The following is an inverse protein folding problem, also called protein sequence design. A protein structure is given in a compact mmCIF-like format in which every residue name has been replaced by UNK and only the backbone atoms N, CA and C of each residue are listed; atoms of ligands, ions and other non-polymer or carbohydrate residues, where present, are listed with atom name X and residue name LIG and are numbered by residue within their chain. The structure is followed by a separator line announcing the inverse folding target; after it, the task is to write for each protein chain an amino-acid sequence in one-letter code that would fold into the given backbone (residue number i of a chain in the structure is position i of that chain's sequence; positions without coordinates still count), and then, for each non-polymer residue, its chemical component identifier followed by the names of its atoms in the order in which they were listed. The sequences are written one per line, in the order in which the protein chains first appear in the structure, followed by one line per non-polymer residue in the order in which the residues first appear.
data_IF_864747464338
#
_entry.id   IF_864747464338
#
_cell.length_a   1.000
_cell.length_b   1.000
_cell.length_c   1.000
_cell.angle_alpha   90.00
_cell.angle_beta   90.00
_cell.angle_gamma   90.00
#
_symmetry.space_group_name_H-M   'P 1'
#
loop_
_entity.id
_entity.type
_entity.pdbx_description
1 polymer ?
#
# COMPACT_ATOMS: atom_id res chain seq x y z
N UNK A 1 -9.94 16.78 -26.79
CA UNK A 1 -10.29 15.54 -26.39
C UNK A 1 -12.08 15.27 -26.63
N UNK A 2 -12.30 14.15 -27.44
CA UNK A 2 -13.54 14.06 -27.70
C UNK A 2 -14.34 13.46 -26.39
N UNK A 3 -15.19 14.34 -26.24
CA UNK A 3 -16.37 13.92 -24.88
C UNK A 3 -17.05 13.03 -25.32
N UNK A 4 -17.44 12.15 -26.86
CA UNK A 4 -18.08 10.63 -26.91
C UNK A 4 -17.24 10.35 -26.30
N UNK A 5 -16.11 9.82 -26.40
CA UNK A 5 -14.97 8.83 -25.97
C UNK A 5 -15.26 8.41 -24.49
N UNK A 6 -15.50 9.97 -23.54
CA UNK A 6 -15.40 9.71 -22.48
C UNK A 6 -16.89 9.20 -21.97
N UNK A 7 -17.80 9.24 -22.72
CA UNK A 7 -18.96 8.59 -22.32
C UNK A 7 -18.97 6.67 -22.36
N UNK A 8 -18.27 6.06 -23.70
CA UNK A 8 -17.96 4.99 -23.54
C UNK A 8 -17.30 4.71 -22.16
N UNK A 9 -16.40 5.09 -21.61
CA UNK A 9 -15.39 4.77 -20.61
C UNK A 9 -17.00 4.10 -19.43
N UNK A 10 -17.56 5.24 -19.42
CA UNK A 10 -19.05 5.23 -18.80
C UNK A 10 -20.17 4.03 -18.59
N UNK A 11 -20.43 3.99 -20.05
CA UNK A 11 -20.74 2.72 -20.63
C UNK A 11 -20.24 1.25 -20.67
N UNK A 12 -19.01 1.16 -20.87
CA UNK A 12 -18.05 -0.26 -20.24
C UNK A 12 -18.36 -0.68 -18.59
N UNK A 13 -18.38 0.39 -17.87
CA UNK A 13 -18.74 0.45 -16.25
C UNK A 13 -19.88 -0.15 -15.97
N UNK A 14 -21.20 0.43 -16.90
CA UNK A 14 -22.15 -0.08 -16.78
C UNK A 14 -22.72 -1.23 -17.17
N UNK A 15 -21.94 -1.61 -18.40
CA UNK A 15 -21.89 -2.97 -18.74
C UNK A 15 -21.46 -4.04 -17.85
N UNK A 16 -20.40 -3.69 -17.32
CA UNK A 16 -19.70 -4.66 -16.17
C UNK A 16 -20.52 -5.19 -15.60
N UNK A 17 -21.34 -3.73 -14.41
CA UNK A 17 -21.83 -3.85 -13.83
C UNK A 17 -23.40 -4.60 -14.02
N UNK A 18 -23.83 -4.39 -14.84
CA UNK A 18 -25.25 -5.13 -15.62
C UNK A 18 -25.16 -6.97 -15.94
N UNK A 19 -23.70 -6.86 -15.99
CA UNK A 19 -23.27 -8.37 -16.51
C UNK A 19 -22.50 -9.02 -15.01
N UNK A 20 -23.00 -8.00 -13.94
CA UNK A 20 -22.43 -8.86 -12.56
C UNK A 20 -20.94 -8.76 -12.55
N UNK A 21 -20.06 -8.49 -13.65
CA UNK A 21 -18.87 -8.62 -13.65
C UNK A 21 -17.75 -7.81 -12.45
N UNK A 22 -18.81 -7.14 -11.96
CA UNK A 22 -18.37 -5.55 -10.50
C UNK A 22 -19.67 -5.40 -9.92
N UNK A 23 -20.04 -5.06 -8.31
CA UNK A 23 -21.18 -5.10 -8.02
C UNK A 23 -21.65 -3.50 -8.45
N UNK A 24 -20.78 -2.64 -8.19
CA UNK A 24 -20.73 -1.11 -8.84
C UNK A 24 -19.11 -0.42 -8.92
N UNK A 25 -18.64 0.62 -9.03
CA UNK A 25 -17.69 1.81 -9.27
C UNK A 25 -18.04 2.88 -9.70
N UNK A 26 -16.70 3.60 -9.85
CA UNK A 26 -16.86 5.39 -10.16
C UNK A 26 -15.76 5.28 -10.89
N UNK A 27 -15.92 6.10 -12.10
CA UNK A 27 -14.74 6.92 -12.92
C UNK A 27 -14.86 8.00 -12.69
N UNK A 28 -13.52 8.87 -12.99
CA UNK A 28 -13.69 9.84 -13.27
C UNK A 28 -12.30 10.93 -13.61
N UNK A 29 -12.40 11.57 -14.60
CA UNK A 29 -11.40 11.98 -15.98
C UNK A 29 -11.48 13.36 -15.30
N UNK A 30 -10.01 13.39 -15.06
CA UNK A 30 -9.68 15.08 -14.59
C UNK A 30 -8.79 15.90 -16.02
N UNK A 31 -8.72 16.70 -16.88
CA UNK A 31 -7.68 17.27 -17.32
C UNK A 31 -7.71 19.00 -16.97
N UNK A 32 -6.51 19.29 -16.90
CA UNK A 32 -5.80 20.59 -16.65
C UNK A 32 -6.66 21.31 -15.06
N UNK A 33 -6.31 20.43 -13.76
CA UNK A 33 -7.17 20.41 -12.74
C UNK A 33 -8.29 20.63 -12.81
N UNK A 34 -9.45 20.05 -13.64
CA UNK A 34 -10.92 20.44 -13.74
C UNK A 34 -11.24 18.88 -14.29
N UNK A 35 -12.35 18.44 -13.66
CA UNK A 35 -13.50 17.14 -13.76
C UNK A 35 -13.89 17.80 -14.86
N UNK A 36 -13.74 16.57 -16.58
CA UNK A 36 -14.64 16.50 -17.25
C UNK A 36 -15.27 15.55 -17.43
N UNK A 37 -15.33 14.69 -16.54
CA UNK A 37 -16.10 13.59 -16.95
C UNK A 37 -16.57 12.76 -15.26
N UNK A 38 -17.81 12.33 -14.95
CA UNK A 38 -17.45 11.71 -14.18
C UNK A 38 -18.85 10.28 -13.84
N UNK A 39 -18.92 9.20 -13.75
CA UNK A 39 -20.11 8.37 -14.29
C UNK A 39 -19.70 7.38 -12.62
N UNK A 40 -20.72 7.12 -12.20
CA UNK A 40 -21.13 6.18 -10.66
C UNK A 40 -21.96 5.03 -11.63
N UNK A 41 -22.00 3.73 -11.38
CA UNK A 41 -23.01 2.80 -11.27
C UNK A 41 -22.64 1.62 -10.74
N UNK A 42 -23.82 1.26 -10.63
CA UNK A 42 -23.93 -0.23 -9.39
C UNK A 42 -24.56 0.45 -7.80
N UNK A 43 -24.00 -0.23 -7.14
CA UNK A 43 -24.24 -0.36 -5.68
C UNK A 43 -22.65 -0.30 -4.92
N UNK A 44 -22.62 0.24 -3.75
CA UNK A 44 -21.24 0.74 -2.89
C UNK A 44 -21.55 -0.48 -1.74
N UNK A 45 -23.23 -1.00 -1.31
CA UNK A 45 -23.84 -1.72 -0.82
C UNK A 45 -24.93 -2.88 -1.51
N UNK A 46 -24.42 -3.76 -2.09
CA UNK A 46 -26.05 -4.47 -2.84
C UNK A 46 -26.94 -5.21 -1.76
N UNK A 47 -26.30 -5.55 -0.96
CA UNK A 47 -27.48 -6.30 0.04
C UNK A 47 -28.23 -5.28 0.84
N UNK A 48 -27.49 -4.15 1.05
CA UNK A 48 -28.59 -3.20 1.53
C UNK A 48 -29.07 -1.79 0.36
N UNK A 49 -29.22 -2.38 -0.78
CA UNK A 49 -28.79 -1.41 -1.70
C UNK A 49 -28.92 -0.01 -1.77
N UNK A 50 -27.46 0.04 -1.27
CA UNK A 50 -26.89 1.52 -1.28
C UNK A 50 -26.20 1.52 -2.60
N UNK A 51 -26.28 2.48 -3.66
CA UNK A 51 -25.71 2.78 -4.68
C UNK A 51 -25.05 3.29 -4.74
N UNK A 52 -23.46 3.49 -5.80
CA UNK A 52 -22.59 4.32 -5.44
C UNK A 52 -22.87 5.93 -5.94
N UNK A 53 -22.24 6.64 -4.64
CA UNK A 53 -22.51 7.83 -4.87
C UNK A 53 -20.84 8.91 -5.18
N UNK A 54 -20.92 10.15 -5.13
CA UNK A 54 -19.96 10.84 -5.68
C UNK A 54 -18.81 11.05 -4.42
N UNK A 55 -19.74 10.75 -3.05
CA UNK A 55 -18.75 10.93 -1.55
C UNK A 55 -19.13 9.37 -0.81
N UNK A 56 -19.15 8.14 -2.21
CA UNK A 56 -18.46 6.68 -1.64
C UNK A 56 -17.09 6.69 -1.18
N UNK A 57 -16.79 6.30 -0.07
CA UNK A 57 -15.45 6.18 0.51
C UNK A 57 -15.26 4.74 -0.24
N UNK A 58 -13.90 4.47 -0.44
CA UNK A 58 -13.71 3.39 -1.00
C UNK A 58 -12.27 2.62 -0.14
N UNK A 59 -11.44 0.96 0.33
CA UNK A 59 -10.72 0.66 0.16
C UNK A 59 -9.86 1.12 -1.01
N UNK A 60 -8.63 1.67 -0.51
CA UNK A 60 -7.97 1.75 -2.11
C UNK A 60 -6.32 0.88 -2.05
N UNK A 61 -6.56 0.20 -0.97
CA UNK A 61 -5.47 -0.92 -0.85
C UNK A 61 -3.93 -0.60 -1.37
N UNK A 62 -3.53 -1.36 -2.41
CA UNK A 62 -1.93 -0.73 -3.30
C UNK A 62 -2.24 1.00 -3.79
N UNK A 63 -2.88 0.96 -3.64
CA UNK A 63 -2.96 2.82 -4.31
C UNK A 63 -2.43 3.53 -3.22
N UNK A 64 -2.37 3.06 -2.02
CA UNK A 64 -1.55 3.72 -0.95
C UNK A 64 0.04 4.02 -1.23
N UNK A 65 0.39 2.88 -2.04
CA UNK A 65 1.63 3.15 -2.25
C UNK A 65 2.17 4.76 -2.99
N UNK A 66 1.59 5.24 -4.09
CA UNK A 66 2.03 6.43 -4.59
C UNK A 66 2.06 7.23 -3.49
N UNK A 67 1.23 7.35 -2.57
CA UNK A 67 0.92 8.32 -1.60
C UNK A 67 2.25 8.43 -0.51
N UNK A 68 2.42 7.28 -0.48
CA UNK A 68 3.86 6.67 0.48
C UNK A 68 4.81 7.18 -0.25
N UNK A 69 5.17 6.84 -1.47
CA UNK A 69 6.45 7.30 -2.17
C UNK A 69 6.17 8.66 -2.64
N UNK A 70 5.16 9.39 -2.53
CA UNK A 70 5.14 10.96 -2.23
C UNK A 70 5.53 11.76 -0.81
N UNK A 71 4.74 10.86 0.22
CA UNK A 71 5.31 11.39 1.42
C UNK A 71 7.12 11.43 1.75
N UNK A 72 7.36 10.08 0.98
CA UNK A 72 9.03 10.09 1.15
C UNK A 72 9.84 10.68 0.43
N UNK A 73 9.43 11.15 -0.95
CA UNK A 73 9.87 12.19 -1.65
C UNK A 73 9.97 13.61 -1.03
N UNK A 74 8.59 13.71 -0.16
CA UNK A 74 8.84 15.23 0.34
C UNK A 74 9.72 15.08 1.20
N UNK A 75 10.67 14.22 2.15
CA UNK A 75 11.33 14.34 2.99
C UNK A 75 13.03 14.44 1.81
N UNK A 76 12.62 13.60 1.22
CA UNK A 76 14.17 13.53 0.01
C UNK A 76 14.26 15.31 -0.48
N UNK A 77 13.08 15.79 -1.06
CA UNK A 77 13.43 17.62 -1.43
C UNK A 77 14.11 17.95 -0.09
N UNK A 78 13.12 17.32 1.23
CA UNK A 78 13.95 18.67 2.26
C UNK A 78 15.50 17.63 2.66
N UNK A 79 16.06 17.06 1.70
CA UNK A 79 17.41 16.60 1.87
C UNK A 79 17.39 15.55 3.26
N UNK A 80 16.55 14.67 4.19
CA UNK A 80 16.88 14.13 5.53
C UNK A 80 17.47 12.78 4.73
N UNK A 81 17.48 12.33 3.73
CA UNK A 81 18.14 11.19 3.33
C UNK A 81 18.54 11.49 1.99
N UNK A 82 19.56 10.27 1.51
CA UNK A 82 20.00 10.40 0.09
C UNK A 82 19.15 8.88 -0.52
N UNK A 83 19.05 8.81 -1.48
CA UNK A 83 18.50 7.39 -2.24
C UNK A 83 19.75 6.54 -1.95
N UNK A 84 20.40 6.63 -2.31
CA UNK A 84 21.80 5.61 -2.24
C UNK A 84 22.52 5.70 -0.60
N UNK A 85 21.62 6.00 0.34
CA UNK A 85 21.94 5.88 1.83
C UNK A 85 21.25 4.33 2.32
N UNK A 86 22.00 3.40 2.85
CA UNK A 86 21.69 2.30 3.29
C UNK A 86 20.36 2.28 4.71
N UNK A 87 19.38 1.49 4.24
CA UNK A 87 18.41 1.38 4.96
C UNK A 87 18.68 1.26 6.10
N UNK A 88 19.51 0.24 6.91
CA UNK A 88 20.22 0.58 8.04
C UNK A 88 20.61 1.46 8.92
N UNK A 89 21.27 2.10 8.05
CA UNK A 89 21.71 3.64 8.56
C UNK A 89 20.06 4.26 9.40
N UNK A 90 18.97 4.19 8.84
CA UNK A 90 17.72 4.64 9.55
C UNK A 90 16.93 3.64 10.73
N UNK A 91 17.20 2.50 9.90
CA UNK A 91 16.50 0.95 10.66
C UNK A 91 17.44 0.01 10.71
N UNK A 92 18.19 -0.14 12.20
CA UNK A 92 19.29 -0.57 12.16
C UNK A 92 19.17 -2.49 11.95
N UNK A 93 18.11 -2.93 11.97
CA UNK A 93 17.53 -4.19 12.10
C UNK A 93 17.74 -4.32 10.60
N UNK A 94 18.41 -3.79 9.72
CA UNK A 94 17.79 -4.47 8.30
C UNK A 94 19.69 -4.26 8.33
N UNK A 95 20.57 -3.76 9.16
CA UNK A 95 22.00 -4.22 9.05
C UNK A 95 22.35 -5.82 8.79
N UNK A 96 23.39 -6.34 7.92
CA UNK A 96 23.69 -7.21 7.46
C UNK A 96 22.74 -8.30 7.14
N UNK A 97 22.07 -8.14 6.26
CA UNK A 97 20.78 -8.78 5.84
C UNK A 97 21.27 -10.55 5.26
N UNK A 98 20.66 -11.30 5.49
CA UNK A 98 20.72 -12.40 4.47
C UNK A 98 19.61 -12.63 3.55
N UNK A 99 20.10 -13.72 2.85
CA UNK A 99 18.98 -14.22 1.45
C UNK A 99 18.72 -15.67 1.90
N UNK A 100 17.68 -15.83 1.30
CA UNK A 100 17.39 -17.27 1.50
C UNK A 100 17.34 -18.03 0.34
N UNK A 101 18.09 -18.64 -0.37
CA UNK A 101 18.14 -19.47 -1.55
C UNK A 101 17.26 -20.50 -1.88
N UNK A 102 16.63 -20.73 -3.10
CA UNK A 102 15.93 -21.75 -3.13
C UNK A 102 16.24 -23.04 -2.58
N UNK A 103 17.19 -23.42 -2.70
CA UNK A 103 17.64 -24.41 -1.98
C UNK A 103 17.62 -24.44 -0.54
N UNK A 104 17.53 -23.89 0.15
CA UNK A 104 16.53 -23.99 1.43
C UNK A 104 18.08 -23.13 2.05
N UNK A 105 19.24 -22.99 1.65
CA UNK A 105 20.28 -22.31 2.36
C UNK A 105 20.44 -20.89 2.53
N UNK A 106 20.93 -20.36 3.60
CA UNK A 106 20.94 -18.88 4.08
C UNK A 106 21.98 -18.32 3.98
N UNK A 107 21.99 -17.34 3.14
CA UNK A 107 23.84 -16.47 2.83
C UNK A 107 23.71 -15.14 2.91
N UNK A 108 25.28 -14.65 3.61
CA UNK A 108 25.06 -13.36 3.64
C UNK A 108 24.53 -12.69 2.61
N UNK A 109 23.75 -11.64 2.40
CA UNK A 109 23.46 -10.67 0.98
C UNK A 109 24.79 -9.70 1.02
N UNK A 110 25.30 -9.60 -0.56
CA UNK A 110 26.61 -9.09 -0.97
C UNK A 110 26.39 -7.44 -0.50
N UNK A 111 25.00 -7.03 -0.60
CA UNK A 111 25.46 -5.59 -0.63
C UNK A 111 23.90 -5.84 0.43
N UNK A 112 24.36 -4.56 1.31
CA UNK A 112 22.88 -3.72 2.07
C UNK A 112 21.68 -3.39 1.08
N UNK A 113 20.41 -3.08 2.00
CA UNK A 113 19.68 -2.54 0.64
C UNK A 113 19.95 -0.80 1.12
N UNK A 114 20.03 -0.57 0.21
CA UNK A 114 19.57 1.36 -0.15
C UNK A 114 17.90 1.52 -0.09
N UNK A 115 17.55 2.60 0.34
CA UNK A 115 16.63 3.45 0.42
C UNK A 115 15.98 3.42 -0.90
N UNK A 116 16.60 3.45 -2.09
CA UNK A 116 16.17 3.47 -3.68
C UNK A 116 15.66 2.15 -4.06
N UNK A 117 16.44 0.92 -3.43
CA UNK A 117 16.38 -0.39 -3.68
C UNK A 117 14.75 -0.43 -3.24
N UNK A 118 14.24 -0.04 -1.79
CA UNK A 118 13.46 0.05 -1.39
C UNK A 118 12.08 0.16 -1.95
N UNK A 119 12.32 1.65 -2.46
CA UNK A 119 11.39 2.01 -2.93
C UNK A 119 10.82 1.67 -5.10
N UNK A 120 11.82 1.28 -5.25
CA UNK A 120 11.78 0.75 -6.78
C UNK A 120 11.86 -0.85 -6.46
N UNK A 121 10.88 -1.55 -5.21
CA UNK A 121 10.81 -3.14 -5.30
C UNK A 121 11.80 -3.66 -5.62
N UNK A 122 13.25 -3.27 -5.84
CA UNK A 122 14.47 -4.43 -6.17
C UNK A 122 15.37 -4.73 -4.83
N UNK A 123 14.81 -4.59 -3.72
CA UNK A 123 15.33 -4.86 -2.67
C UNK A 123 15.75 -6.13 -1.86
N UNK A 124 14.80 -7.36 -2.56
CA UNK A 124 14.80 -8.48 -2.10
C UNK A 124 13.54 -8.76 -0.61
N UNK A 125 13.25 -7.49 -0.39
CA UNK A 125 12.14 -7.72 0.34
C UNK A 125 10.53 -8.46 -0.11
N UNK A 126 9.81 -9.25 0.52
CA UNK A 126 8.95 -10.00 0.23
C UNK A 126 7.51 -10.09 0.98
N UNK A 127 6.75 -10.11 0.24
CA UNK A 127 5.30 -10.04 0.75
C UNK A 127 4.95 -12.05 1.62
N UNK A 128 4.67 -12.20 2.38
CA UNK A 128 4.07 -13.53 3.27
C UNK A 128 3.65 -14.24 2.08
N UNK A 129 4.25 -15.14 1.39
CA UNK A 129 3.79 -16.31 0.29
C UNK A 129 4.74 -18.11 0.37
N UNK A 130 3.42 -18.76 0.42
CA UNK A 130 4.11 -20.04 0.99
C UNK A 130 4.44 -20.54 -0.36
N UNK A 131 4.80 -20.25 -1.81
CA UNK A 131 5.28 -20.65 -2.83
C UNK A 131 6.34 -20.22 -2.77
N UNK A 132 7.67 -19.99 -1.93
CA UNK A 132 9.23 -19.89 -1.81
C UNK A 132 9.34 -19.40 -0.65
N UNK A 133 10.62 -20.11 -0.23
CA UNK A 133 11.14 -20.15 0.85
C UNK A 133 11.73 -19.01 2.02
N UNK A 134 11.78 -17.64 1.56
CA UNK A 134 11.36 -16.54 1.88
C UNK A 134 10.36 -15.69 2.62
N UNK A 135 9.13 -16.21 1.08
CA UNK A 135 7.85 -15.80 1.92
C UNK A 135 7.32 -16.35 2.73
N UNK A 136 7.70 -17.91 2.78
CA UNK A 136 7.08 -18.59 4.44
C UNK A 136 7.70 -18.37 5.51
N UNK A 137 9.19 -17.65 5.49
CA UNK A 137 9.56 -17.19 6.60
C UNK A 137 8.80 -15.48 6.90
N UNK A 138 8.40 -14.78 6.39
CA UNK A 138 8.16 -13.52 5.82
C UNK A 138 6.42 -13.87 6.69
N UNK A 139 5.82 -15.07 6.07
CA UNK A 139 4.23 -15.32 6.84
C UNK A 139 4.48 -15.83 8.20
N UNK A 140 5.30 -16.70 8.70
CA UNK A 140 6.15 -16.64 10.24
C UNK A 140 5.66 -15.70 10.77
N UNK A 141 6.58 -14.32 10.37
CA UNK A 141 6.72 -12.75 11.37
C UNK A 141 5.01 -12.38 11.30
N UNK A 142 4.20 -12.57 9.98
CA UNK A 142 3.17 -11.76 9.76
C UNK A 142 2.06 -12.28 10.60
N UNK A 143 2.21 -14.00 10.92
CA UNK A 143 1.30 -14.67 11.38
C UNK A 143 1.76 -14.32 13.00
N UNK A 144 2.68 -14.56 13.85
CA UNK A 144 2.70 -13.77 14.87
C UNK A 144 2.26 -12.45 14.74
N UNK A 145 2.57 -11.54 14.61
CA UNK A 145 1.84 -10.35 14.77
C UNK A 145 0.28 -10.37 14.52
N UNK A 146 -0.34 -10.73 13.53
CA UNK A 146 -1.95 -11.06 13.79
C UNK A 146 -2.53 -11.97 14.79
N UNK A 147 -1.66 -12.93 15.31
CA UNK A 147 -1.98 -13.51 16.54
C UNK A 147 -1.94 -12.54 17.79
N UNK A 148 -0.70 -11.56 18.39
CA UNK A 148 -0.90 -10.89 18.76
C UNK A 148 -1.71 -9.46 19.03
N UNK A 149 -2.00 -9.07 17.89
CA UNK A 149 -2.84 -8.18 16.97
C UNK A 149 -4.10 -8.51 17.79
N UNK A 150 -4.95 -10.16 17.29
CA UNK A 150 -6.07 -10.53 17.95
C UNK A 150 -5.83 -10.40 19.51
N UNK A 151 -5.11 -10.94 20.52
CA UNK A 151 -5.05 -10.80 21.53
C UNK A 151 -5.15 -9.43 22.51
N UNK A 152 -5.38 -8.17 20.97
CA UNK A 152 -5.76 -6.96 21.16
C UNK A 152 -3.80 -5.98 21.77
N UNK A 153 -2.74 -6.42 21.41
CA UNK A 153 -1.62 -5.81 21.29
C UNK A 153 -1.61 -4.88 20.09
N UNK A 154 -1.68 -3.39 20.36
CA UNK A 154 -1.14 -2.61 18.94
C UNK A 154 0.44 -2.52 18.54
N UNK A 155 0.35 -2.71 16.92
CA UNK A 155 1.47 -3.75 16.81
C UNK A 155 1.42 -2.17 15.79
N UNK A 156 2.47 -1.01 15.64
CA UNK A 156 2.90 0.41 14.49
C UNK A 156 3.78 -0.50 13.73
N UNK A 157 3.42 0.69 12.38
CA UNK A 157 4.19 0.28 11.17
C UNK A 157 5.84 0.11 11.57
N UNK A 158 6.62 1.03 12.64
CA UNK A 158 7.90 0.94 12.31
C UNK A 158 7.89 -1.09 13.41
N UNK A 159 7.56 -1.08 14.05
CA UNK A 159 7.33 -2.54 15.02
C UNK A 159 7.27 -3.59 14.10
N UNK A 160 6.59 -3.40 13.42
CA UNK A 160 6.38 -4.74 12.42
C UNK A 160 7.50 -4.51 11.37
N UNK A 161 7.90 -3.50 10.43
CA UNK A 161 8.82 -3.46 10.01
C UNK A 161 10.25 -3.92 10.78
N UNK A 162 10.39 -3.36 11.67
CA UNK A 162 11.86 -4.18 12.88
C UNK A 162 11.78 -5.46 12.81
N UNK A 163 10.51 -6.49 12.50
CA UNK A 163 10.37 -7.82 12.93
C UNK A 163 10.53 -8.53 11.57
N UNK A 164 9.77 -7.40 9.94
CA UNK A 164 10.34 -8.06 9.66
C UNK A 164 11.60 -7.81 8.53
N UNK A 165 12.26 -7.37 8.91
CA UNK A 165 13.74 -6.74 8.70
C UNK A 165 14.55 -8.48 9.35
N UNK A 166 13.82 -9.25 10.15
CA UNK A 166 15.25 -10.18 10.85
C UNK A 166 14.47 -11.08 9.97
N UNK A 167 13.73 -11.13 9.18
CA UNK A 167 13.31 -12.30 7.66
C UNK A 167 14.65 -12.54 6.65
N UNK A 168 14.91 -13.17 6.29
CA UNK A 168 16.15 -13.64 4.84
C UNK A 168 15.19 -12.53 3.68
N UNK A 169 16.23 -12.37 2.91
CA UNK A 169 15.66 -11.58 1.75
C UNK A 169 15.30 -12.97 0.36
N UNK A 170 14.52 -12.61 -0.52
CA UNK A 170 14.11 -13.52 -1.21
C UNK A 170 15.31 -13.57 -2.47
N UNK A 171 16.27 -12.30 -3.00
CA UNK A 171 16.78 -12.92 -3.69
C UNK A 171 18.28 -11.16 -3.12
N UNK A 172 19.30 -11.32 -4.29
CA UNK A 172 20.12 -10.14 -3.64
C UNK A 172 19.95 -8.82 -4.08
N UNK A 173 20.06 -7.68 -3.22
CA UNK A 173 19.52 -6.76 -3.32
C UNK A 173 19.94 -6.09 -4.56
N UNK A 174 19.14 -5.23 -5.22
CA UNK A 174 19.53 -4.94 -6.83
C UNK A 174 19.37 -6.10 -7.75
N UNK A 175 19.35 -7.16 -7.84
CA UNK A 175 19.63 -8.53 -8.65
C UNK A 175 18.08 -8.62 -9.13
N UNK A 176 17.33 -8.44 -9.30
CA UNK A 176 15.79 -8.07 -9.91
C UNK A 176 14.74 -7.31 -9.16
N UNK A 177 13.70 -7.43 -9.88
CA UNK A 177 12.15 -6.95 -8.94
C UNK A 177 11.21 -8.08 -8.42
N UNK A 178 10.64 -7.27 -7.73
CA UNK A 178 9.66 -8.12 -7.11
C UNK A 178 8.82 -7.49 -5.70
N UNK A 179 7.05 -7.34 -6.23
CA UNK A 179 6.45 -6.35 -5.93
C UNK A 179 6.51 -7.30 -4.02
N UNK A 180 6.68 -6.29 -3.20
CA UNK A 180 7.63 -6.67 -1.80
C UNK A 180 6.65 -5.41 -1.06
N UNK A 181 7.06 -5.42 0.49
CA UNK A 181 6.69 -4.89 1.79
C UNK A 181 7.67 -3.29 1.79
N UNK A 182 8.02 -3.06 0.76
CA UNK A 182 9.03 -1.69 0.34
C UNK A 182 8.20 -0.57 0.38
N UNK A 183 7.13 -0.54 0.00
CA UNK A 183 6.32 0.55 0.27
C UNK A 183 5.85 0.69 2.09
N UNK A 184 5.53 -0.38 2.74
CA UNK A 184 5.33 -0.44 4.25
C UNK A 184 6.87 0.06 5.57
N UNK A 185 8.32 -0.73 4.20
CA UNK A 185 8.95 0.09 4.72
C UNK A 185 9.21 1.44 4.99
N UNK A 186 8.81 1.82 3.45
CA UNK A 186 9.22 3.31 3.34
C UNK A 186 8.27 4.27 4.00
N UNK A 187 7.09 3.79 5.03
CA UNK A 187 5.93 4.26 5.64
C UNK A 187 6.81 3.79 7.22
N UNK A 188 7.45 2.91 7.83
CA UNK A 188 8.38 3.16 8.79
C UNK A 188 9.35 4.19 8.83
N UNK A 189 10.39 4.54 7.40
CA UNK A 189 11.26 5.08 7.60
C UNK A 189 10.89 6.55 7.55
N UNK A 190 9.53 6.74 6.92
CA UNK A 190 8.56 8.22 7.75
C UNK A 190 8.51 8.93 9.07
N UNK A 191 8.14 7.43 9.80
CA UNK A 191 8.06 7.52 11.14
C UNK A 191 9.69 7.89 11.99
N UNK A 192 10.13 7.14 11.10
CA UNK A 192 12.11 7.19 12.12
C UNK A 192 12.83 8.96 11.64
N UNK A 193 12.60 9.15 10.37
CA UNK A 193 13.30 10.59 10.09
C UNK A 193 11.88 11.67 10.56
N UNK A 194 10.91 11.53 11.14
CA UNK A 194 10.01 12.77 11.51
C UNK A 194 9.48 12.70 12.66
N UNK A 195 9.83 11.28 13.60
CA UNK A 195 9.52 10.84 14.89
C UNK A 195 7.86 10.86 14.98
N UNK A 196 7.26 11.16 13.83
CA UNK A 196 5.46 11.35 13.97
C UNK A 196 4.95 9.73 13.62
N UNK A 197 4.29 9.69 13.63
CA UNK A 197 3.36 8.09 13.47
C UNK A 197 2.68 8.30 11.69
N UNK A 198 3.20 7.41 11.04
CA UNK A 198 3.01 7.66 9.24
C UNK A 198 1.85 8.12 9.04
N UNK A 199 0.89 8.10 10.11
CA UNK A 199 -0.94 8.59 9.36
C UNK A 199 -0.76 9.71 9.84
N UNK A 200 -0.32 10.48 11.13
CA UNK A 200 -0.52 11.87 11.18
C UNK A 200 0.63 12.75 10.53
N UNK A 201 1.86 11.87 9.98
CA UNK A 201 2.49 12.88 8.53
C UNK A 201 1.58 12.49 7.23
N UNK A 202 1.48 11.94 6.44
CA UNK A 202 0.53 11.63 5.86
C UNK A 202 -0.67 12.39 5.66
N UNK A 203 -1.45 13.12 6.78
CA UNK A 203 -2.63 13.63 7.15
C UNK A 203 -1.99 14.73 7.16
N UNK A 204 -0.88 15.76 7.75
CA UNK A 204 -0.17 16.74 8.40
C UNK A 204 0.33 17.65 6.61
N UNK A 205 0.82 16.32 5.86
CA UNK A 205 1.71 17.20 4.49
C UNK A 205 1.25 16.62 3.25
N UNK A 206 0.11 15.89 3.31
CA UNK A 206 -0.68 15.50 1.98
C UNK A 206 -2.00 15.98 2.51
N UNK A 207 -2.76 15.08 2.97
CA UNK A 207 -4.21 14.92 3.10
C UNK A 207 -4.87 16.20 3.42
N UNK A 208 -4.58 17.14 4.42
CA UNK A 208 -4.82 18.39 4.78
C UNK A 208 -4.52 19.56 3.78
N UNK A 209 -3.59 19.43 3.20
CA UNK A 209 -2.88 20.42 2.47
C UNK A 209 -3.65 20.35 1.06
N UNK A 210 -4.23 19.04 0.63
CA UNK A 210 -5.10 18.97 -0.75
C UNK A 210 -6.77 18.39 -0.33
N UNK A 211 -6.82 18.69 0.46
CA UNK A 211 -8.27 18.62 0.85
C UNK A 211 -8.99 17.18 0.83
N UNK A 212 -7.96 16.12 0.96
CA UNK A 212 -8.33 14.69 1.34
C UNK A 212 -8.83 14.09 2.05
N UNK A 213 -10.20 15.28 2.68
CA UNK A 213 -11.22 14.86 4.09
C UNK A 213 -11.72 13.63 4.26
N UNK A 214 -11.61 12.80 3.26
CA UNK A 214 -12.24 11.45 3.63
C UNK A 214 -10.91 10.15 3.47
N UNK A 215 -10.33 10.55 3.17
CA UNK A 215 -8.80 9.61 3.24
C UNK A 215 -7.74 9.83 4.47
N UNK A 216 -7.89 8.59 5.07
CA UNK A 216 -7.36 8.09 6.12
C UNK A 216 -7.48 6.71 6.29
N UNK A 217 -6.85 5.97 7.49
CA UNK A 217 -6.22 4.69 8.11
C UNK A 217 -7.80 3.67 8.10
N UNK A 218 -8.75 4.81 8.66
CA UNK A 218 -9.82 4.20 9.26
C UNK A 218 -10.80 4.95 8.76
N UNK A 219 -12.16 4.50 8.63
CA UNK A 219 -13.72 5.13 8.58
C UNK A 219 -14.25 5.64 9.90
N UNK A 220 -14.70 6.90 10.47
CA UNK A 220 -14.94 7.37 11.51
C UNK A 220 -16.53 6.93 11.46
N UNK A 221 -16.93 6.59 12.40
CA UNK A 221 -18.65 6.09 12.67
C UNK A 221 -19.53 7.06 12.17
N UNK A 222 -19.34 8.56 12.07
CA UNK A 222 -20.14 8.89 11.39
C UNK A 222 -20.51 9.22 9.68
N UNK A 223 -19.07 8.57 9.18
CA UNK A 223 -19.03 8.52 7.63
C UNK A 223 -19.30 6.82 7.28
N UNK A 224 -19.26 6.11 8.33
CA UNK A 224 -19.43 4.45 8.02
C UNK A 224 -20.70 4.26 7.04
N UNK A 225 -21.60 4.93 6.78
CA UNK A 225 -22.89 4.95 6.16
C UNK A 225 -22.52 5.25 4.11
N UNK A 226 -20.89 5.94 4.40
CA UNK A 226 -20.94 6.10 2.69
C UNK A 226 -19.32 4.95 2.21
N UNK A 227 -19.14 3.95 3.25
CA UNK A 227 -17.88 3.20 3.26
C UNK A 227 -18.58 2.20 2.42
N UNK A 228 -18.11 1.87 1.50
CA UNK A 228 -17.98 0.61 0.42
C UNK A 228 -18.05 -0.91 1.12
N UNK A 229 -19.19 -1.86 1.05
CA UNK A 229 -18.59 -2.91 1.10
C UNK A 229 -17.68 -3.64 0.44
N UNK A 230 -17.25 -4.77 0.54
CA UNK A 230 -16.31 -5.83 -0.10
C UNK A 230 -17.09 -6.63 -0.74
N UNK A 231 -17.23 -6.98 -1.66
CA UNK A 231 -17.66 -8.03 -2.31
C UNK A 231 -16.62 -9.03 -2.75
N UNK A 232 -16.59 -10.51 -2.34
CA UNK A 232 -15.76 -11.42 -3.06
C UNK A 232 -16.86 -12.43 -3.75
N UNK A 233 -15.75 -12.49 -5.23
CA UNK A 233 -16.67 -13.21 -5.71
C UNK A 233 -16.74 -14.43 -5.75
N UNK A 234 -17.63 -15.36 -5.59
CA UNK A 234 -17.64 -16.91 -5.23
C UNK A 234 -17.67 -17.54 -6.43
N UNK A 235 -17.02 -18.32 -6.76
CA UNK A 235 -17.36 -19.12 -7.75
C UNK A 235 -18.77 -20.54 -7.53
N UNK A 236 -19.41 -20.16 -8.37
CA UNK A 236 -20.31 -21.19 -7.64
C UNK A 236 -19.86 -22.75 -8.09
#
# INVERSE_FOLDING_TARGET
MNLDMLKEVGDILDGQVKNGDVVGGAVAVFKDGEQIYRRNSGFADRERGIPVRDDTIYRIYSMTKPITAAAVMILYDRGLFRLEDKLSDYIPEFAHPTVLMPDGREVPAESEITIRQTLDMTSGLCYPDQSYPAGRKMEEVYSEIARESDAGKRIGTLELIRRAAKSPLAYQPGEKWMYGIGADVAGALVEVLTGMSYRDYLKKEIFEPLGMVDTDFFVPQGKMHRFSEMDIYKEG
#
